data_IF_351445199124
#
_entry.id   IF_351445199124
#
_cell.length_a   1.000
_cell.length_b   1.000
_cell.length_c   1.000
_cell.angle_alpha   90.00
_cell.angle_beta   90.00
_cell.angle_gamma   90.00
#
_symmetry.space_group_name_H-M   'P 1'
#
loop_
_entity.id
_entity.type
_entity.pdbx_description
1 polymer ?
#
# COMPACT_ATOMS: atom_id res chain seq x y z
N UNK A 1 -12.12 -2.84 -13.08
CA UNK A 1 -10.47 -3.18 -13.26
C UNK A 1 -10.40 -3.99 -11.61
N UNK A 2 -9.70 -5.27 -11.58
CA UNK A 2 -9.51 -5.95 -10.85
C UNK A 2 -8.60 -5.97 -9.65
N UNK A 3 -8.32 -5.22 -8.79
CA UNK A 3 -7.02 -4.89 -8.11
C UNK A 3 -6.36 -6.39 -7.96
N UNK A 4 -5.15 -6.33 -7.87
CA UNK A 4 -4.70 -7.87 -7.48
C UNK A 4 -3.62 -7.66 -5.96
N UNK A 5 -3.59 -8.03 -4.88
CA UNK A 5 -3.08 -7.82 -4.08
C UNK A 5 -1.11 -8.57 -4.52
N UNK A 6 -0.31 -7.30 -4.41
CA UNK A 6 1.09 -7.36 -4.67
C UNK A 6 1.74 -7.32 -3.53
N UNK A 7 1.49 -7.26 -2.72
CA UNK A 7 2.00 -7.46 -1.08
C UNK A 7 3.27 -8.62 -1.40
N UNK A 8 3.34 -9.72 -2.08
CA UNK A 8 4.20 -10.32 -2.31
C UNK A 8 5.85 -9.77 -2.94
N UNK A 9 5.40 -9.00 -4.24
CA UNK A 9 6.12 -8.35 -4.85
C UNK A 9 7.33 -7.52 -3.91
N UNK A 10 6.77 -6.92 -2.59
CA UNK A 10 8.10 -6.12 -1.66
C UNK A 10 9.16 -7.17 -1.79
N UNK A 11 9.20 -8.99 -1.81
CA UNK A 11 10.57 -9.35 -1.37
C UNK A 11 10.08 -9.94 0.16
N UNK A 12 11.68 -9.26 1.17
CA UNK A 12 11.77 -9.79 2.29
C UNK A 12 10.90 -8.33 3.16
N UNK A 13 10.45 -7.50 2.09
CA UNK A 13 9.68 -6.28 2.99
C UNK A 13 8.19 -6.66 3.12
N UNK A 14 7.51 -6.06 4.40
CA UNK A 14 6.16 -6.45 4.33
C UNK A 14 5.40 -5.19 4.31
N UNK A 15 4.18 -5.06 4.08
CA UNK A 15 3.21 -3.90 4.48
C UNK A 15 2.80 -3.62 6.07
N UNK A 16 2.85 -2.28 5.98
CA UNK A 16 2.60 -1.65 7.60
C UNK A 16 0.96 -2.78 7.58
N UNK A 17 1.04 -3.08 9.18
CA UNK A 17 -0.28 -4.23 9.68
C UNK A 17 -1.57 -2.86 9.25
N UNK A 18 -2.78 -3.76 9.02
CA UNK A 18 -3.79 -3.78 8.59
C UNK A 18 -3.23 -2.71 6.92
N UNK A 19 -2.31 -2.69 6.41
CA UNK A 19 -2.25 -2.31 4.61
C UNK A 19 -1.86 -3.30 4.00
N UNK A 20 -2.42 -3.21 2.59
CA UNK A 20 -2.13 -4.16 1.73
C UNK A 20 -1.76 -3.40 0.57
N UNK A 21 -0.72 -3.88 -0.16
CA UNK A 21 -0.01 -3.44 -1.87
C UNK A 21 -1.26 -3.89 -2.75
N UNK A 22 -2.18 -3.06 -3.28
CA UNK A 22 -2.35 -3.20 -4.73
C UNK A 22 -1.93 -2.92 -5.70
N UNK A 23 -1.93 -3.92 -6.75
CA UNK A 23 -1.75 -3.74 -7.86
C UNK A 23 -2.70 -3.31 -9.16
N UNK A 24 -3.04 -2.65 -9.44
CA UNK A 24 -4.29 -1.78 -10.81
C UNK A 24 -4.44 -2.32 -11.93
N UNK A 25 -2.48 -2.14 -12.79
CA UNK A 25 -2.38 -3.08 -13.81
C UNK A 25 -1.04 -3.24 -13.90
N UNK A 26 -0.63 -3.41 -15.14
CA UNK A 26 0.80 -4.25 -15.25
C UNK A 26 2.19 -2.95 -14.50
N UNK A 27 1.52 -1.56 -14.17
CA UNK A 27 2.57 -0.51 -13.79
C UNK A 27 2.11 0.42 -12.75
N UNK A 28 0.96 0.48 -11.98
CA UNK A 28 0.13 1.02 -11.07
C UNK A 28 0.02 0.14 -10.12
N UNK A 29 0.08 1.17 -8.57
CA UNK A 29 0.16 0.53 -7.54
C UNK A 29 -0.53 1.61 -6.65
N UNK A 30 -1.05 0.85 -5.87
CA UNK A 30 -1.72 1.92 -4.60
C UNK A 30 -1.41 0.92 -3.34
N UNK A 31 -1.46 1.77 -2.01
CA UNK A 31 -2.12 0.72 -0.87
C UNK A 31 -3.57 1.55 -0.49
N UNK A 32 -4.30 0.31 0.39
CA UNK A 32 -5.76 0.26 0.88
C UNK A 32 -5.34 -0.51 2.34
N UNK A 33 -5.96 0.65 3.75
CA UNK A 33 -5.97 -0.03 4.75
C UNK A 33 -7.54 -0.75 5.13
N UNK A 34 -6.75 -1.94 5.77
CA UNK A 34 -8.25 -2.77 5.88
C UNK A 34 -9.96 -2.49 6.21
N UNK A 35 -9.24 -1.53 7.40
CA UNK A 35 -9.91 -1.21 8.45
C UNK A 35 -10.81 -0.16 7.67
N UNK A 36 -10.39 0.81 7.34
CA UNK A 36 -11.17 2.33 7.66
C UNK A 36 -11.32 2.69 5.85
N UNK A 37 -10.45 1.63 4.98
CA UNK A 37 -11.31 1.63 3.34
C UNK A 37 -10.32 2.57 3.01
N UNK A 38 -9.14 3.43 3.56
CA UNK A 38 -8.70 4.42 3.38
C UNK A 38 -7.50 3.95 1.85
N UNK A 39 -7.51 4.64 0.93
CA UNK A 39 -6.44 4.54 -0.26
C UNK A 39 -5.54 5.67 -0.48
N UNK A 40 -4.24 5.07 -0.80
CA UNK A 40 -3.71 6.26 -1.54
C UNK A 40 -3.84 6.47 -2.80
N UNK A 41 -3.10 7.78 -3.32
CA UNK A 41 -2.83 8.05 -4.57
C UNK A 41 -2.21 6.67 -5.00
N UNK A 42 -2.57 6.97 -6.58
CA UNK A 42 -2.20 5.82 -7.22
C UNK A 42 -0.65 6.40 -8.40
N UNK A 43 0.31 5.52 -7.30
CA UNK A 43 1.92 5.93 -8.61
C UNK A 43 2.29 4.69 -9.24
N UNK A 44 3.29 4.84 -10.03
CA UNK A 44 3.75 3.52 -10.71
C UNK A 44 5.06 2.96 -9.97
N UNK A 45 5.46 3.84 -8.81
CA UNK A 45 6.67 2.96 -8.39
C UNK A 45 5.87 2.27 -6.65
N UNK A 46 5.48 0.83 -6.51
CA UNK A 46 5.56 0.25 -5.42
C UNK A 46 5.99 0.63 -4.50
N UNK A 47 7.47 0.68 -4.44
CA UNK A 47 8.58 1.69 -3.00
C UNK A 47 7.63 3.09 -2.90
N UNK A 48 7.38 3.75 -3.98
CA UNK A 48 6.68 5.14 -3.37
C UNK A 48 5.82 4.78 -2.73
N UNK A 49 4.54 3.81 -2.70
CA UNK A 49 3.70 3.49 -2.58
C UNK A 49 4.06 2.43 -0.87
N UNK A 50 5.03 1.53 -0.69
CA UNK A 50 5.16 1.22 0.56
C UNK A 50 5.82 2.50 1.45
N UNK A 51 6.58 3.44 1.22
CA UNK A 51 6.79 4.64 1.87
C UNK A 51 5.96 4.89 2.48
N UNK A 52 5.28 5.65 1.70
CA UNK A 52 3.50 6.23 2.03
C UNK A 52 2.81 5.76 3.14
N UNK A 53 2.62 4.02 2.73
CA UNK A 53 2.19 3.55 3.58
C UNK A 53 2.34 3.43 5.20
N UNK A 54 3.86 3.46 5.21
CA UNK A 54 4.76 3.34 6.24
C UNK A 54 4.51 4.81 7.11
N UNK A 55 4.53 5.62 6.03
CA UNK A 55 4.49 7.26 6.71
C UNK A 55 3.42 7.25 7.37
N UNK A 56 2.11 7.05 6.59
CA UNK A 56 0.40 6.77 6.82
C UNK A 56 0.20 6.19 8.35
N UNK A 57 1.05 4.64 8.26
CA UNK A 57 0.78 4.03 9.79
C UNK A 57 1.45 5.17 10.89
N UNK A 58 2.39 5.34 10.70
CA UNK A 58 3.36 5.97 11.95
C UNK A 58 2.45 7.10 12.47
N UNK A 59 1.73 8.14 10.82
CA UNK A 59 0.58 9.11 11.46
C UNK A 59 -0.72 8.95 12.12
N UNK A 60 -0.91 7.66 12.21
CA UNK A 60 -2.00 7.11 12.42
C UNK A 60 -1.64 6.42 14.02
N UNK A 61 -0.78 6.09 14.13
CA UNK A 61 -0.02 5.79 15.91
C UNK A 61 0.33 7.03 16.53
N UNK A 62 0.21 8.20 16.40
CA UNK A 62 0.15 9.19 17.02
C UNK A 62 -1.05 9.23 18.40
N UNK A 63 -0.53 9.73 18.95
CA UNK A 63 -1.66 9.89 19.85
C UNK A 63 -2.54 11.27 19.89
#
# INVERSE_FOLDING_TARGET
MSNQDASHCLGRLKMPEGYKLLQLDSGHFMWRHDESDDESCIHWSKWAIYHGAHADSKERSKP
#
